data_IF_721184310424
#
_entry.id   IF_721184310424
#
_cell.length_a   1.000
_cell.length_b   1.000
_cell.length_c   1.000
_cell.angle_alpha   90.00
_cell.angle_beta   90.00
_cell.angle_gamma   90.00
#
_symmetry.space_group_name_H-M   'P 1'
#
loop_
_entity.id
_entity.type
_entity.pdbx_description
1 polymer ?
#
# COMPACT_ATOMS: atom_id res chain seq x y z
N UNK A 1 -2.05 -29.56 -6.52
CA UNK A 1 -1.52 -27.84 -5.90
C UNK A 1 -1.83 -27.21 -7.28
N UNK A 2 -3.12 -26.30 -6.69
CA UNK A 2 -3.54 -25.33 -7.54
C UNK A 2 -2.69 -24.23 -8.22
N UNK A 3 -2.43 -23.97 -9.67
CA UNK A 3 -1.52 -23.04 -10.34
C UNK A 3 -2.03 -21.90 -10.02
N UNK A 4 -2.97 -21.17 -9.22
CA UNK A 4 -3.50 -19.33 -9.35
C UNK A 4 -3.47 -19.39 -7.88
N UNK A 5 -1.92 -19.16 -7.31
CA UNK A 5 -1.61 -18.25 -5.98
C UNK A 5 -2.09 -16.98 -6.14
N UNK A 6 -2.69 -16.11 -7.15
CA UNK A 6 -2.46 -14.96 -7.58
C UNK A 6 -3.84 -14.53 -6.33
N UNK A 7 -3.45 -13.23 -5.62
CA UNK A 7 -3.92 -12.73 -4.47
C UNK A 7 -5.25 -11.69 -5.49
N UNK A 8 -3.97 -11.27 -6.10
CA UNK A 8 -4.39 -9.87 -7.04
C UNK A 8 -3.94 -9.75 -8.42
N UNK A 9 -5.09 -9.56 -9.78
CA UNK A 9 -4.06 -9.39 -10.73
C UNK A 9 -4.93 -8.31 -11.31
N UNK A 10 -4.12 -7.57 -12.61
CA UNK A 10 -4.68 -6.32 -13.10
C UNK A 10 -4.10 -6.82 -15.26
N UNK A 11 -5.51 -7.00 -15.37
CA UNK A 11 -5.58 -7.21 -16.71
C UNK A 11 -5.62 -5.70 -17.92
N UNK A 12 -4.61 -5.32 -18.36
CA UNK A 12 -4.89 -4.31 -19.33
C UNK A 12 -5.68 -3.20 -18.90
N UNK A 13 -5.41 -2.52 -17.53
CA UNK A 13 -6.09 -1.83 -16.69
C UNK A 13 -5.50 -0.27 -17.20
N UNK A 14 -6.50 0.64 -17.85
CA UNK A 14 -6.36 2.13 -18.10
C UNK A 14 -7.25 2.52 -16.79
N UNK A 15 -7.03 3.49 -17.13
CA UNK A 15 -7.08 4.93 -15.85
C UNK A 15 -7.00 6.64 -15.79
N UNK A 16 -8.15 7.24 -16.03
CA UNK A 16 -7.73 8.75 -15.85
C UNK A 16 -9.15 9.93 -14.81
N UNK A 17 -8.44 10.50 -14.54
CA UNK A 17 -9.50 11.66 -13.59
C UNK A 17 -9.80 12.42 -14.59
N UNK A 18 -9.42 12.66 -15.81
CA UNK A 18 -10.45 14.09 -16.58
C UNK A 18 -9.82 13.16 -18.22
N UNK A 19 -10.33 13.67 -19.24
CA UNK A 19 -10.28 13.77 -20.31
C UNK A 19 -8.68 14.05 -20.94
N UNK A 20 -7.98 13.30 -21.35
CA UNK A 20 -6.50 13.41 -21.53
C UNK A 20 -5.64 13.64 -20.45
N UNK A 21 -5.97 13.35 -19.12
CA UNK A 21 -5.22 13.21 -18.18
C UNK A 21 -4.57 11.75 -17.88
N UNK A 22 -4.52 10.79 -18.71
CA UNK A 22 -4.33 8.92 -17.96
C UNK A 22 -3.02 9.06 -16.91
N UNK A 23 -3.54 8.61 -16.13
CA UNK A 23 -2.55 8.16 -15.03
C UNK A 23 -1.73 6.81 -15.35
N UNK A 24 -2.66 5.82 -16.00
CA UNK A 24 -2.47 4.54 -16.20
C UNK A 24 -2.82 4.05 -17.43
N UNK A 25 -2.11 3.50 -17.99
CA UNK A 25 -2.72 3.05 -19.57
C UNK A 25 -1.79 1.09 -19.30
N UNK A 26 -3.00 0.30 -20.06
CA UNK A 26 -2.86 -0.93 -20.29
C UNK A 26 -1.89 -1.56 -18.93
N UNK A 27 -2.28 -1.10 -18.09
CA UNK A 27 -1.16 -2.26 -16.61
C UNK A 27 -1.74 -3.05 -16.52
N UNK A 28 -1.02 -4.26 -16.62
CA UNK A 28 -0.64 -5.37 -16.05
C UNK A 28 0.36 -5.99 -15.73
N UNK A 29 -0.13 -6.45 -14.05
CA UNK A 29 0.63 -6.88 -12.98
C UNK A 29 -0.20 -8.39 -12.43
N UNK A 30 0.34 -8.93 -11.77
CA UNK A 30 0.01 -10.44 -10.37
C UNK A 30 0.75 -10.00 -9.09
N UNK A 31 -0.26 -10.17 -8.18
CA UNK A 31 0.26 -10.18 -6.64
C UNK A 31 0.10 -11.82 -6.68
N UNK A 32 1.07 -12.50 -5.46
CA UNK A 32 0.59 -13.97 -5.30
C UNK A 32 0.09 -13.93 -3.81
N UNK A 33 -0.73 -14.92 -3.19
CA UNK A 33 -0.63 -14.63 -1.63
C UNK A 33 0.58 -15.10 -1.02
N UNK A 34 0.57 -14.48 0.04
CA UNK A 34 1.69 -14.21 0.83
C UNK A 34 2.88 -12.93 0.61
N UNK A 35 2.63 -12.84 -0.59
CA UNK A 35 4.08 -11.92 -1.09
C UNK A 35 3.85 -10.42 -0.20
N UNK A 36 5.05 -9.81 0.22
CA UNK A 36 4.77 -8.47 1.00
C UNK A 36 5.31 -7.89 -0.57
N UNK A 37 4.87 -6.40 -1.09
CA UNK A 37 4.86 -5.73 -1.86
C UNK A 37 4.85 -4.58 -0.95
N UNK A 38 5.75 -3.40 -1.96
CA UNK A 38 6.17 -2.61 -1.65
C UNK A 38 5.29 -1.63 -3.59
N UNK A 39 4.58 -0.38 -3.41
CA UNK A 39 4.59 0.65 -4.82
C UNK A 39 5.04 1.44 -4.35
N UNK A 40 6.18 1.51 -5.04
CA UNK A 40 7.10 2.60 -6.03
C UNK A 40 7.31 3.36 -6.92
N UNK A 41 7.00 4.84 -6.89
CA UNK A 41 7.38 5.87 -7.88
C UNK A 41 7.37 7.13 -7.77
N UNK A 42 7.72 8.23 -8.70
CA UNK A 42 8.20 9.32 -7.99
C UNK A 42 6.10 9.90 -7.57
N UNK A 43 6.73 11.53 -8.01
CA UNK A 43 5.14 12.11 -6.70
C UNK A 43 4.54 12.33 -7.73
N UNK A 44 3.26 12.53 -7.78
CA UNK A 44 2.05 12.71 -8.72
C UNK A 44 1.96 11.11 -9.93
N UNK A 45 2.87 10.28 -10.08
CA UNK A 45 2.93 8.99 -10.89
C UNK A 45 1.13 8.65 -10.38
N UNK A 46 0.91 8.57 -9.57
CA UNK A 46 -0.48 7.56 -8.99
C UNK A 46 -0.43 6.57 -8.58
N UNK A 47 0.38 6.59 -7.44
CA UNK A 47 0.69 5.89 -6.58
C UNK A 47 -0.54 5.53 -5.67
N UNK A 48 -1.10 6.27 -5.18
CA UNK A 48 -2.75 6.50 -4.38
C UNK A 48 -3.87 6.07 -5.18
N UNK A 49 -3.89 6.20 -6.24
CA UNK A 49 -4.52 6.38 -7.70
C UNK A 49 -4.63 4.27 -7.50
N UNK A 50 -3.56 3.74 -7.93
CA UNK A 50 -3.13 2.43 -8.08
C UNK A 50 -3.41 1.89 -6.79
N UNK A 51 -3.50 2.60 -5.74
CA UNK A 51 -3.54 2.01 -4.29
C UNK A 51 -5.45 2.21 -4.10
N UNK A 52 -6.37 2.90 -4.56
CA UNK A 52 -7.61 2.98 -4.60
C UNK A 52 -8.19 1.85 -5.75
N UNK A 53 -7.57 1.21 -6.44
CA UNK A 53 -7.78 0.76 -7.80
C UNK A 53 -7.90 -0.92 -7.25
N UNK A 54 -6.79 -1.22 -6.29
CA UNK A 54 -6.87 -2.07 -5.57
C UNK A 54 -7.53 -2.22 -4.59
N UNK A 55 -8.12 -1.19 -3.76
CA UNK A 55 -8.85 -1.38 -2.23
C UNK A 55 -10.39 -1.26 -3.13
N UNK A 56 -10.31 -1.24 -4.64
CA UNK A 56 -12.06 -1.36 -4.75
C UNK A 56 -12.89 -0.03 -4.57
N UNK A 57 -11.86 1.30 -4.12
CA UNK A 57 -12.51 2.41 -4.16
C UNK A 57 -12.58 3.18 -5.48
N UNK A 58 -12.15 3.22 -6.65
CA UNK A 58 -12.09 3.23 -7.55
C UNK A 58 -12.17 2.13 -8.42
N UNK A 59 -12.87 2.52 -9.88
CA UNK A 59 -12.98 1.19 -10.80
C UNK A 59 -12.16 2.16 -11.95
N UNK A 60 -11.56 0.97 -12.70
CA UNK A 60 -10.74 1.39 -13.80
C UNK A 60 -11.94 1.62 -15.09
N UNK A 61 -11.53 2.62 -16.00
CA UNK A 61 -12.20 2.87 -17.13
C UNK A 61 -11.95 1.70 -18.27
N UNK A 62 -10.67 0.98 -18.43
CA UNK A 62 -10.51 -0.14 -18.95
C UNK A 62 -9.78 -1.19 -18.35
N UNK A 63 -9.97 -2.25 -19.00
CA UNK A 63 -9.16 -4.01 -18.40
C UNK A 63 -10.10 -4.12 -16.92
N UNK A 64 -9.83 -5.04 -16.19
CA UNK A 64 -9.86 -5.86 -15.03
C UNK A 64 -9.39 -6.25 -14.39
N UNK A 65 -9.56 -6.10 -13.12
CA UNK A 65 -9.08 -5.95 -11.88
C UNK A 65 -10.23 -7.59 -10.91
N UNK A 66 -8.86 -8.24 -10.99
CA UNK A 66 -9.55 -9.68 -10.60
C UNK A 66 -8.71 -10.15 -8.91
N UNK A 67 -9.56 -10.36 -8.08
CA UNK A 67 -9.31 -10.97 -6.80
C UNK A 67 -10.35 -12.32 -6.61
N UNK A 68 -10.27 -13.26 -6.20
CA UNK A 68 -10.95 -14.68 -5.77
C UNK A 68 -11.67 -14.42 -4.75
N UNK A 69 -12.83 -14.93 -5.30
CA UNK A 69 -14.06 -14.35 -4.90
C UNK A 69 -14.21 -14.91 -3.16
N UNK A 70 -14.95 -14.24 -1.98
CA UNK A 70 -14.26 -14.02 -0.68
C UNK A 70 -12.85 -13.24 0.21
N UNK A 71 -12.10 -12.83 -1.33
CA UNK A 71 -10.99 -12.54 -0.31
C UNK A 71 -11.09 -11.15 0.33
N UNK A 72 -11.02 -10.84 1.88
CA UNK A 72 -10.92 -9.75 2.89
C UNK A 72 -9.70 -8.44 2.44
N UNK A 73 -10.16 -7.61 1.96
CA UNK A 73 -8.99 -6.52 1.82
C UNK A 73 -9.35 -5.49 3.08
N UNK A 74 -8.69 -5.02 3.51
CA UNK A 74 -8.67 -3.71 4.94
C UNK A 74 -7.65 -3.30 4.28
N UNK A 75 -7.66 -1.77 4.39
CA UNK A 75 -6.72 -0.74 4.23
C UNK A 75 -6.63 0.37 5.36
N UNK A 76 -5.43 0.85 5.49
CA UNK A 76 -5.14 1.80 6.88
C UNK A 76 -5.80 2.77 6.07
N UNK A 77 -6.62 4.15 6.90
CA UNK A 77 -7.71 5.05 5.90
C UNK A 77 -6.70 6.03 6.44
N UNK A 78 -6.87 7.64 5.73
CA UNK A 78 -5.96 8.23 6.56
C UNK A 78 -6.47 9.54 7.24
N UNK A 79 -7.84 9.76 7.37
CA UNK A 79 -9.05 10.20 8.59
C UNK A 79 -9.88 9.08 9.46
N UNK A 80 -10.13 9.06 10.39
CA UNK A 80 -11.31 8.83 10.97
C UNK A 80 -12.65 9.35 10.75
N UNK A 81 -13.81 8.83 10.25
CA UNK A 81 -14.72 9.31 10.08
C UNK A 81 -15.51 10.42 10.78
N UNK A 82 -16.16 10.98 10.97
CA UNK A 82 -16.86 11.82 12.35
C UNK A 82 -17.85 11.26 12.93
N UNK A 83 -18.30 10.06 12.66
CA UNK A 83 -19.57 9.56 13.23
C UNK A 83 -18.98 8.38 14.17
N UNK A 84 -17.38 8.27 13.67
CA UNK A 84 -16.64 7.21 14.73
C UNK A 84 -16.49 8.05 15.77
N UNK A 85 -16.02 9.19 15.62
CA UNK A 85 -15.45 10.15 16.64
C UNK A 85 -16.13 9.87 18.11
N UNK A 86 -17.08 9.50 18.59
CA UNK A 86 -17.69 9.50 19.63
C UNK A 86 -17.87 8.28 20.13
N UNK A 87 -17.18 7.06 19.47
CA UNK A 87 -17.03 5.81 19.45
C UNK A 87 -16.19 5.92 20.86
N UNK A 88 -16.24 4.62 21.49
CA UNK A 88 -14.82 4.23 22.56
C UNK A 88 -14.39 3.51 21.74
N UNK A 89 -12.80 3.41 22.22
CA UNK A 89 -11.75 2.64 21.34
C UNK A 89 -12.33 1.13 21.04
N UNK A 90 -13.16 0.45 22.04
CA UNK A 90 -13.77 -0.56 21.81
C UNK A 90 -14.82 -0.50 20.92
N UNK A 91 -15.52 0.05 21.10
CA UNK A 91 -16.74 0.26 19.88
C UNK A 91 -16.14 0.54 18.58
N UNK A 92 -15.08 1.38 17.89
CA UNK A 92 -14.32 1.99 16.93
C UNK A 92 -13.55 0.67 16.40
N UNK A 93 -12.77 -0.35 17.49
CA UNK A 93 -12.82 -1.42 16.83
C UNK A 93 -13.54 -2.60 16.07
N UNK A 94 -14.63 -2.82 17.18
CA UNK A 94 -15.70 -3.43 16.86
C UNK A 94 -16.64 -2.98 15.10
N UNK A 95 -16.62 -1.71 15.13
CA UNK A 95 -17.11 -1.18 13.74
C UNK A 95 -16.30 -1.46 12.93
N UNK A 96 -15.67 -2.32 12.65
CA UNK A 96 -14.88 -3.21 11.33
C UNK A 96 -15.47 -4.49 11.15
N UNK A 97 -16.29 -4.91 12.17
CA UNK A 97 -16.81 -6.36 11.97
C UNK A 97 -17.90 -6.69 11.73
N UNK A 98 -18.61 -7.07 10.84
CA UNK A 98 -19.71 -7.53 10.90
C UNK A 98 -20.49 -8.28 12.09
N UNK A 99 -19.71 -8.73 12.58
CA UNK A 99 -19.64 -10.23 13.62
C UNK A 99 -18.28 -9.58 14.41
N UNK A 100 -18.35 -9.01 15.46
CA UNK A 100 -17.22 -8.59 16.44
C UNK A 100 -16.74 -10.26 17.29
N UNK A 101 -15.93 -10.52 16.67
CA UNK A 101 -14.97 -11.59 17.35
C UNK A 101 -15.72 -11.76 19.05
N UNK A 102 -15.46 -13.36 20.00
CA UNK A 102 -15.43 -12.95 21.13
C UNK A 102 -14.37 -12.43 22.15
N UNK A 103 -13.17 -12.56 21.58
CA UNK A 103 -12.04 -12.35 22.19
C UNK A 103 -11.40 -10.78 21.90
N UNK A 104 -12.07 -9.81 21.18
CA UNK A 104 -12.16 -8.15 20.83
C UNK A 104 -10.64 -7.81 21.44
N UNK A 105 -11.39 -8.05 23.04
CA UNK A 105 -10.19 -6.62 23.67
C UNK A 105 -8.66 -7.81 23.95
N UNK A 106 -8.35 -8.39 23.69
CA UNK A 106 -7.11 -8.73 23.81
C UNK A 106 -6.51 -8.78 22.05
N UNK A 107 -7.32 -8.47 21.25
CA UNK A 107 -7.04 -8.47 20.17
C UNK A 107 -6.86 -6.93 19.91
N UNK A 108 -7.23 -5.73 20.66
CA UNK A 108 -7.51 -4.57 20.33
C UNK A 108 -6.07 -4.12 21.26
N UNK A 109 -5.60 -5.06 22.63
CA UNK A 109 -4.43 -4.78 22.97
C UNK A 109 -3.17 -5.19 22.24
N UNK A 110 -3.35 -6.09 21.52
CA UNK A 110 -2.17 -6.86 20.82
C UNK A 110 -2.00 -5.85 19.84
N UNK A 111 -2.85 -4.86 18.74
CA UNK A 111 -3.32 -4.28 17.81
C UNK A 111 -2.45 -3.09 18.10
N UNK A 112 -2.76 -2.63 19.54
CA UNK A 112 -2.22 -1.41 19.87
C UNK A 112 -0.89 -1.40 20.21
N UNK A 113 -0.51 -2.66 20.51
CA UNK A 113 1.19 -2.53 21.00
C UNK A 113 1.93 -2.49 19.70
N UNK A 114 1.70 -3.00 18.75
CA UNK A 114 2.21 -3.11 17.27
C UNK A 114 2.23 -1.54 16.98
N UNK A 115 1.22 -0.71 17.08
CA UNK A 115 1.44 0.92 16.49
C UNK A 115 1.65 1.55 17.97
N UNK A 116 2.50 0.94 18.61
CA UNK A 116 2.99 1.69 20.24
C UNK A 116 2.00 3.24 20.99
N UNK A 117 0.76 2.32 21.30
CA UNK A 117 -0.22 3.32 21.79
C UNK A 117 -0.88 2.60 22.62
N UNK A 118 -1.36 3.15 24.04
CA UNK A 118 -1.63 2.40 25.40
C UNK A 118 -3.09 3.62 25.20
N UNK A 119 -4.22 2.26 25.30
CA UNK A 119 -5.41 3.59 25.00
C UNK A 119 -5.98 2.22 26.38
N UNK A 120 -7.38 2.76 27.24
CA UNK A 120 -8.44 2.70 27.83
C UNK A 120 -9.33 2.28 26.74
N UNK A 121 -9.79 1.06 26.65
CA UNK A 121 -10.91 0.29 25.81
C UNK A 121 -12.27 0.99 25.50
N UNK A 122 -12.63 2.38 26.61
CA UNK A 122 -13.48 3.25 27.07
C UNK A 122 -13.36 4.31 27.05
N UNK A 123 -12.23 4.69 26.55
CA UNK A 123 -11.70 6.25 26.26
C UNK A 123 -12.29 6.75 24.87
N UNK A 124 -12.97 6.96 24.96
CA UNK A 124 -13.45 8.07 23.05
C UNK A 124 -12.59 8.49 22.66
N UNK A 125 -12.62 7.94 21.07
CA UNK A 125 -11.85 8.59 20.19
C UNK A 125 -11.08 9.88 19.86
N UNK A 126 -12.13 10.73 19.50
CA UNK A 126 -11.96 11.83 19.48
C UNK A 126 -10.91 12.93 20.70
N UNK A 127 -11.43 11.90 21.75
CA UNK A 127 -9.85 12.53 23.06
C UNK A 127 -8.32 12.57 22.68
N UNK A 128 -8.13 11.21 21.58
CA UNK A 128 -6.76 11.16 21.05
C UNK A 128 -6.23 12.35 20.09
N UNK A 129 -5.12 12.64 20.19
CA UNK A 129 -4.38 13.50 19.04
C UNK A 129 -4.72 13.20 17.94
N UNK A 130 -4.26 14.27 16.90
CA UNK A 130 -4.10 13.89 15.65
C UNK A 130 -3.52 12.49 15.41
N UNK A 131 -1.93 12.37 15.69
CA UNK A 131 -1.10 11.54 15.51
C UNK A 131 -1.78 9.94 16.18
N UNK A 132 -2.22 10.05 17.56
CA UNK A 132 -2.81 8.70 17.88
C UNK A 132 -4.56 8.23 17.34
N UNK A 133 -4.90 9.35 16.47
CA UNK A 133 -5.91 8.88 16.15
C UNK A 133 -5.57 8.07 14.27
N UNK A 134 -4.37 8.86 13.77
CA UNK A 134 -3.42 7.89 12.79
C UNK A 134 -2.96 6.85 13.20
N UNK A 135 -2.23 6.54 14.64
CA UNK A 135 -2.06 4.94 14.92
C UNK A 135 -3.45 3.76 15.49
N UNK A 136 -4.43 4.54 15.92
CA UNK A 136 -5.67 3.58 15.77
C UNK A 136 -6.12 3.45 14.38
N UNK A 137 -6.10 4.29 13.42
CA UNK A 137 -6.66 3.87 11.95
C UNK A 137 -5.58 2.52 11.63
N UNK A 138 -4.53 2.96 11.84
CA UNK A 138 -3.39 1.69 11.29
C UNK A 138 -3.67 0.59 12.22
N UNK A 139 -3.98 0.37 13.57
CA UNK A 139 -4.27 -0.66 14.25
C UNK A 139 -5.86 -0.92 13.23
N UNK A 140 -6.50 -0.35 13.25
CA UNK A 140 -8.19 -0.58 13.19
C UNK A 140 -8.12 -1.83 11.43
N UNK A 141 -7.04 -1.46 10.56
CA UNK A 141 -6.67 -1.95 9.64
C UNK A 141 -5.69 -3.72 9.50
N UNK A 142 -5.21 -3.78 10.86
CA UNK A 142 -4.13 -4.51 11.56
C UNK A 142 -5.18 -5.74 11.87
N UNK A 143 -6.18 -5.19 13.01
CA UNK A 143 -6.74 -6.30 13.66
C UNK A 143 -8.16 -6.78 13.06
N UNK A 144 -7.93 -6.52 11.61
CA UNK A 144 -9.43 -7.57 10.27
C UNK A 144 -8.25 -8.53 10.52
N UNK A 145 -7.16 -8.77 10.61
CA UNK A 145 -6.59 -9.85 9.57
C UNK A 145 -6.83 -10.52 8.61
N UNK A 146 -7.07 -9.17 7.63
CA UNK A 146 -7.05 -9.68 5.87
C UNK A 146 -6.36 -10.33 5.41
N UNK A 147 -6.53 -11.02 4.12
CA UNK A 147 -6.02 -11.62 3.23
C UNK A 147 -5.37 -11.03 2.42
N UNK A 148 -5.54 -9.50 1.98
CA UNK A 148 -4.83 -8.48 1.77
C UNK A 148 -4.92 -6.85 2.15
N UNK A 149 -3.71 -7.10 3.14
CA UNK A 149 -3.62 -5.55 3.87
C UNK A 149 -3.12 -4.46 2.85
N UNK A 150 -3.82 -3.54 3.12
CA UNK A 150 -3.11 -1.88 2.46
C UNK A 150 -2.68 -1.11 3.36
N UNK A 151 -1.66 -0.54 3.28
CA UNK A 151 -1.16 0.30 3.91
C UNK A 151 -0.47 1.83 3.51
N UNK A 152 -0.91 2.70 3.39
CA UNK A 152 -0.75 4.06 2.77
C UNK A 152 0.35 4.87 4.16
N UNK A 153 1.68 5.32 3.80
CA UNK A 153 2.69 5.69 4.54
C UNK A 153 2.53 5.38 6.08
N UNK A 154 2.10 4.18 6.78
CA UNK A 154 2.27 3.80 7.75
C UNK A 154 3.07 3.96 8.91
N UNK A 155 4.47 4.74 8.81
CA UNK A 155 5.55 5.00 9.78
C UNK A 155 5.24 6.58 9.59
N UNK A 156 4.39 7.35 8.99
CA UNK A 156 4.41 9.07 9.34
C UNK A 156 4.17 9.53 10.86
N UNK A 157 2.91 8.47 11.36
CA UNK A 157 2.80 9.24 12.81
C UNK A 157 3.38 7.89 13.78
N UNK A 158 4.50 7.12 13.53
CA UNK A 158 4.87 6.26 14.61
C UNK A 158 6.64 7.14 14.91
N UNK A 159 6.35 6.77 16.39
CA UNK A 159 7.78 7.06 16.70
C UNK A 159 8.89 5.45 16.28
N UNK A 160 10.35 5.45 16.41
CA UNK A 160 11.39 4.51 16.20
C UNK A 160 10.52 2.88 16.71
N UNK A 161 10.21 3.24 17.87
CA UNK A 161 9.85 1.77 18.73
C UNK A 161 8.56 1.31 17.67
N UNK A 162 7.67 2.46 17.12
CA UNK A 162 6.53 2.00 16.96
C UNK A 162 6.46 1.74 15.51
N UNK A 163 7.82 2.18 14.70
CA UNK A 163 8.36 1.24 13.53
C UNK A 163 8.81 0.35 13.61
N UNK A 164 9.69 -0.16 14.58
CA UNK A 164 10.17 -1.33 15.11
C UNK A 164 9.22 -2.22 15.40
N UNK A 165 7.79 -1.69 15.74
CA UNK A 165 7.21 -2.88 16.05
C UNK A 165 5.84 -3.31 14.61
N UNK A 166 5.58 -2.58 13.85
CA UNK A 166 5.06 -2.64 12.95
C UNK A 166 5.96 -2.97 11.95
N UNK A 167 7.51 -3.47 11.99
CA UNK A 167 8.40 -3.85 10.78
C UNK A 167 8.12 -5.26 11.56
N UNK A 168 8.38 -5.76 12.87
CA UNK A 168 8.44 -7.42 13.20
C UNK A 168 7.02 -7.41 12.53
N UNK A 169 5.81 -7.08 13.07
CA UNK A 169 4.63 -7.46 12.63
C UNK A 169 4.24 -7.78 11.01
N UNK A 170 5.10 -6.96 10.40
CA UNK A 170 4.90 -7.34 8.67
C UNK A 170 5.38 -8.32 8.24
N UNK A 171 7.07 -8.52 8.57
CA UNK A 171 7.88 -9.50 8.69
C UNK A 171 7.49 -10.87 8.96
N UNK A 172 6.75 -10.94 10.14
CA UNK A 172 6.24 -12.18 10.77
C UNK A 172 4.41 -12.51 9.65
N UNK A 173 4.02 -11.35 9.21
CA UNK A 173 2.43 -11.16 8.79
C UNK A 173 2.47 -12.33 7.79
N UNK A 174 1.82 -13.64 7.87
CA UNK A 174 1.22 -14.53 6.57
C UNK A 174 0.60 -13.96 5.69
N UNK A 175 0.03 -13.82 5.34
CA UNK A 175 -0.73 -13.17 4.22
C UNK A 175 0.24 -11.91 3.66
N UNK A 176 -1.20 -11.20 2.64
CA UNK A 176 -0.47 -10.52 2.13
C UNK A 176 -0.85 -9.05 2.11
N UNK A 177 0.53 -8.43 1.73
CA UNK A 177 0.46 -6.56 2.12
C UNK A 177 1.33 -5.72 0.91
N UNK A 178 0.66 -4.89 1.03
CA UNK A 178 0.91 -3.94 -0.46
C UNK A 178 1.27 -2.43 0.67
N UNK A 179 2.06 -2.09 0.55
CA UNK A 179 2.48 -0.89 1.30
C UNK A 179 3.29 0.16 0.38
N UNK A 180 2.73 1.39 0.51
CA UNK A 180 3.52 2.22 0.18
C UNK A 180 4.14 3.30 1.31
N UNK A 181 5.36 3.68 1.28
CA UNK A 181 6.25 4.14 2.18
C UNK A 181 7.52 4.86 1.64
N UNK A 182 7.66 6.00 2.20
CA UNK A 182 9.17 6.82 1.84
C UNK A 182 10.16 6.28 2.64
N UNK A 183 10.30 5.50 3.57
CA UNK A 183 11.07 4.92 4.85
C UNK A 183 11.71 3.78 4.02
N UNK A 184 13.28 3.44 3.50
CA UNK A 184 13.61 2.99 2.68
C UNK A 184 13.93 1.72 3.78
N UNK A 185 14.39 1.96 4.84
CA UNK A 185 14.65 0.74 5.96
C UNK A 185 14.02 -0.17 6.35
N UNK A 186 12.66 0.64 6.33
CA UNK A 186 11.13 -0.02 6.63
C UNK A 186 10.97 -0.93 5.33
N UNK A 187 10.69 -0.51 4.15
CA UNK A 187 10.50 -1.41 3.25
C UNK A 187 11.41 -2.61 2.90
N UNK A 188 12.84 -2.52 3.32
CA UNK A 188 13.75 -3.13 3.04
C UNK A 188 13.28 -4.78 3.77
N UNK A 189 12.93 -4.28 4.81
CA UNK A 189 12.74 -5.22 6.33
C UNK A 189 12.16 -6.35 5.70
N UNK A 190 11.14 -6.02 5.06
CA UNK A 190 9.96 -7.02 4.68
C UNK A 190 9.73 -7.15 3.42
N UNK A 191 10.07 -6.50 2.55
CA UNK A 191 9.48 -6.64 1.10
C UNK A 191 10.34 -7.74 0.19
N UNK A 192 9.08 -8.47 -0.45
CA UNK A 192 9.52 -9.35 -1.45
C UNK A 192 9.88 -8.93 -2.89
N UNK A 193 9.21 -7.66 -2.73
CA UNK A 193 9.08 -7.40 -4.55
C UNK A 193 8.66 -5.88 -4.31
N UNK A 194 8.64 -5.14 -5.77
CA UNK A 194 8.06 -4.06 -5.82
C UNK A 194 7.18 -3.71 -7.29
N UNK A 195 6.49 -3.29 -7.01
CA UNK A 195 5.38 -2.41 -8.36
C UNK A 195 6.09 -1.27 -8.66
N UNK A 196 6.97 -0.84 -9.26
CA UNK A 196 7.07 0.30 -9.94
C UNK A 196 6.30 0.87 -10.70
N UNK A 197 5.93 2.30 -10.46
CA UNK A 197 5.20 3.21 -11.40
C UNK A 197 5.53 4.35 -12.05
N UNK A 198 6.34 4.13 -13.50
CA UNK A 198 7.02 4.88 -14.22
C UNK A 198 5.81 6.16 -14.23
N UNK A 199 6.27 7.37 -14.56
CA UNK A 199 5.09 8.55 -14.26
C UNK A 199 5.07 8.98 -16.06
N UNK A 200 6.21 8.12 -16.64
CA UNK A 200 6.12 8.88 -18.19
C UNK A 200 5.64 7.70 -19.26
N UNK A 201 6.21 6.69 -18.97
CA UNK A 201 5.12 5.58 -19.67
C UNK A 201 3.73 5.01 -19.18
N UNK A 202 3.48 5.38 -18.06
CA UNK A 202 2.08 5.05 -17.09
C UNK A 202 1.86 3.61 -16.82
N UNK A 203 3.23 2.58 -16.75
CA UNK A 203 3.02 1.55 -16.62
C UNK A 203 3.39 1.08 -15.39
N UNK A 204 2.88 0.02 -15.15
CA UNK A 204 3.47 -0.80 -13.95
C UNK A 204 4.16 -1.58 -14.20
N UNK A 205 5.82 -1.45 -13.81
CA UNK A 205 6.64 -2.33 -14.02
C UNK A 205 6.78 -3.24 -12.49
N UNK A 206 6.83 -4.78 -12.26
CA UNK A 206 6.87 -5.59 -11.17
C UNK A 206 8.06 -6.42 -11.40
N UNK A 207 9.01 -6.10 -9.84
CA UNK A 207 10.32 -6.56 -9.53
C UNK A 207 10.16 -7.31 -8.83
N UNK A 208 10.72 -8.70 -8.68
CA UNK A 208 10.72 -9.36 -7.13
C UNK A 208 12.55 -9.24 -7.06
N UNK A 209 12.26 -9.41 -5.42
CA UNK A 209 13.85 -9.31 -4.94
C UNK A 209 13.25 -8.16 -3.45
N UNK A 210 14.77 -7.79 -3.08
CA UNK A 210 14.60 -6.90 -1.44
C UNK A 210 14.55 -5.21 -2.32
N UNK A 211 13.71 -4.92 -1.37
CA UNK A 211 14.04 -3.33 -1.77
C UNK A 211 14.96 -2.30 -2.45
N UNK A 212 16.26 -2.64 -1.80
CA UNK A 212 17.41 -1.74 -2.43
C UNK A 212 17.80 -2.06 -3.43
N UNK A 213 17.59 -3.91 -3.64
CA UNK A 213 18.14 -4.14 -4.92
C UNK A 213 17.43 -3.71 -6.02
N UNK A 214 16.28 -3.99 -6.00
CA UNK A 214 15.30 -3.38 -6.93
C UNK A 214 15.50 -1.80 -7.34
N UNK A 215 15.79 -0.96 -5.98
CA UNK A 215 15.75 0.31 -6.19
C UNK A 215 17.52 0.55 -6.82
N UNK A 216 17.99 -0.06 -7.17
CA UNK A 216 19.64 0.05 -7.90
C UNK A 216 19.42 -0.53 -9.28
N UNK A 217 18.79 -1.43 -9.25
CA UNK A 217 18.52 -1.82 -10.68
C UNK A 217 17.31 -0.87 -11.17
N UNK A 218 16.72 -0.08 -10.92
CA UNK A 218 15.54 0.59 -11.52
C UNK A 218 16.65 2.19 -11.72
N UNK A 219 17.51 2.20 -10.90
CA UNK A 219 18.09 3.38 -11.45
C UNK A 219 19.05 3.33 -12.12
N UNK A 220 19.65 2.00 -12.31
CA UNK A 220 20.55 1.92 -13.19
C UNK A 220 19.65 1.97 -14.73
N UNK A 221 19.37 1.37 -14.74
CA UNK A 221 18.23 1.25 -16.22
C UNK A 221 17.52 2.68 -16.10
N UNK A 222 17.37 3.48 -15.48
CA UNK A 222 17.04 5.08 -15.79
C UNK A 222 17.68 5.98 -16.27
N UNK A 223 19.71 5.91 -16.04
CA UNK A 223 19.93 6.57 -15.75
C UNK A 223 20.87 5.78 -17.38
N UNK A 224 20.34 4.57 -17.76
CA UNK A 224 21.01 4.36 -18.55
C UNK A 224 19.61 4.60 -20.07
N UNK A 225 18.98 4.84 -19.94
CA UNK A 225 18.06 5.41 -20.97
C UNK A 225 18.17 7.07 -20.77
N UNK A 226 18.19 7.57 -20.06
CA UNK A 226 18.78 9.11 -20.01
C UNK A 226 19.45 9.40 -20.77
N UNK A 227 20.63 8.40 -20.87
CA UNK A 227 22.01 8.65 -21.73
C UNK A 227 21.60 8.31 -22.97
N UNK A 228 21.14 7.28 -23.23
CA UNK A 228 20.53 6.79 -24.89
C UNK A 228 19.48 8.14 -25.34
N UNK A 229 18.52 8.69 -24.73
CA UNK A 229 17.55 9.75 -24.66
C UNK A 229 18.55 11.19 -25.30
N UNK A 230 19.95 11.41 -24.45
CA UNK A 230 20.57 12.74 -24.75
C UNK A 230 21.67 12.47 -25.81
N UNK A 231 21.76 11.04 -25.94
CA UNK A 231 23.11 10.57 -27.00
C UNK A 231 21.81 10.43 -28.75
N UNK A 232 20.57 10.50 -28.57
CA UNK A 232 19.54 10.48 -29.59
C UNK A 232 19.13 11.70 -29.46
N UNK A 233 19.23 12.80 -29.19
CA UNK A 233 18.83 14.34 -29.19
C UNK A 233 20.14 14.67 -29.31
N UNK A 234 21.53 14.18 -29.51
CA UNK A 234 22.71 15.34 -30.28
C UNK A 234 22.55 14.55 -31.66
N UNK A 235 22.16 13.71 -32.00
CA UNK A 235 22.66 12.97 -33.23
C UNK A 235 21.43 13.66 -34.14
N UNK A 236 20.09 13.56 -33.70
CA UNK A 236 19.27 14.82 -34.03
C UNK A 236 19.45 16.14 -34.65
N UNK A 237 20.30 16.52 -33.52
CA UNK A 237 20.68 18.04 -33.73
C UNK A 237 21.71 18.38 -34.87
N UNK A 238 22.64 17.15 -34.72
CA UNK A 238 23.78 17.46 -35.78
C UNK A 238 23.13 17.15 -37.47
N UNK A 239 22.20 16.47 -37.65
CA UNK A 239 21.98 15.82 -38.65
C UNK A 239 20.88 16.96 -39.56
N UNK A 240 20.64 17.91 -38.60
CA UNK A 240 19.22 19.02 -39.00
C UNK A 240 20.13 20.46 -39.56
N UNK A 241 21.67 20.25 -39.30
CA UNK A 241 22.86 21.53 -39.43
C UNK A 241 23.43 21.07 -41.01
#
# INVERSE_FOLDING_TARGET
>A
MSRDSSILRFEGVSFEYSHNKPILVEVDFSVRRGNKITIMGQNGAGKSTLFGLIAGITRPDKGTILTPTGTSIAVSAQVIPREKLDLTVRAFFQSFFTKPPYDIDPRIDAVLEVVHLTADHERLVRSFSGGQQARLLLASALIQDPDLLLLDEPTNNLDSAGIEHLTDFLVNYRKTCIVISHDAEFLNAFSDGVLYLDVHTRKVEQYSGNYHDTVAEISARIEKENRRNAQLAKEIQENKD
#
